data_IF_656784272217
#
_entry.id   IF_656784272217
#
_cell.length_a   1.000
_cell.length_b   1.000
_cell.length_c   1.000
_cell.angle_alpha   90.00
_cell.angle_beta   90.00
_cell.angle_gamma   90.00
#
_symmetry.space_group_name_H-M   'P 1'
#
loop_
_entity.id
_entity.type
_entity.pdbx_description
1 polymer ?
#
# COMPACT_ATOMS: atom_id res chain seq x y z
N UNK A 1 22.77 -62.12 29.64
CA UNK A 1 22.05 -60.96 28.86
C UNK A 1 22.62 -59.91 29.10
N UNK A 2 23.78 -59.53 28.21
CA UNK A 2 24.50 -58.15 28.04
C UNK A 2 24.28 -57.59 27.61
N UNK A 3 23.45 -55.99 28.32
CA UNK A 3 22.74 -54.61 27.72
C UNK A 3 23.64 -54.00 26.45
N UNK A 4 23.14 -53.41 25.69
CA UNK A 4 24.35 -53.25 24.57
C UNK A 4 24.41 -51.84 24.93
N UNK A 5 25.60 -51.39 24.98
CA UNK A 5 26.28 -50.26 25.36
C UNK A 5 25.93 -49.02 24.75
N UNK A 6 24.90 -48.07 25.11
CA UNK A 6 24.67 -47.01 24.82
C UNK A 6 25.66 -46.31 24.38
N UNK A 7 26.18 -46.31 23.48
CA UNK A 7 27.15 -45.10 22.82
C UNK A 7 26.84 -43.40 23.20
N UNK A 8 27.13 -43.52 24.82
CA UNK A 8 26.91 -42.03 25.06
C UNK A 8 28.04 -41.02 23.47
N UNK A 9 27.10 -40.81 22.65
CA UNK A 9 28.20 -39.54 21.36
C UNK A 9 28.31 -38.28 22.46
N UNK A 10 29.23 -38.31 23.11
CA UNK A 10 30.00 -36.97 23.83
C UNK A 10 29.44 -35.43 22.88
N UNK A 11 28.86 -34.68 23.12
CA UNK A 11 28.24 -33.62 22.43
C UNK A 11 29.69 -32.88 21.96
N UNK A 12 29.60 -32.61 19.91
CA UNK A 12 30.61 -32.26 19.85
C UNK A 12 30.85 -31.17 20.13
N UNK A 13 32.50 -30.50 20.87
CA UNK A 13 33.07 -29.93 21.36
C UNK A 13 33.30 -28.93 20.50
N UNK A 14 33.13 -28.63 19.60
CA UNK A 14 32.67 -27.59 18.02
C UNK A 14 31.24 -27.52 17.79
N UNK A 15 30.02 -27.60 18.43
CA UNK A 15 28.94 -27.40 19.20
C UNK A 15 28.84 -26.27 19.67
N UNK A 16 29.45 -24.89 19.59
CA UNK A 16 28.45 -23.91 19.57
C UNK A 16 27.30 -23.82 19.27
N UNK A 17 26.37 -23.06 20.33
CA UNK A 17 25.03 -23.28 20.20
C UNK A 17 25.16 -21.62 19.49
N UNK A 18 24.80 -21.53 18.60
CA UNK A 18 24.46 -20.18 17.74
C UNK A 18 24.00 -19.18 18.70
N UNK A 19 24.23 -18.10 19.21
CA UNK A 19 23.76 -17.38 20.29
C UNK A 19 22.42 -17.11 19.27
N UNK A 20 21.16 -17.26 20.56
CA UNK A 20 20.19 -16.86 19.87
C UNK A 20 20.44 -15.49 19.77
N UNK A 21 19.66 -15.59 17.70
CA UNK A 21 19.72 -13.96 16.60
C UNK A 21 19.27 -13.19 17.73
N UNK A 22 20.21 -11.84 18.39
CA UNK A 22 20.25 -11.01 18.99
C UNK A 22 19.27 -10.06 18.61
N UNK A 23 18.78 -9.73 16.96
CA UNK A 23 18.11 -9.43 16.68
C UNK A 23 16.61 -10.40 16.43
N UNK A 24 15.58 -10.05 17.15
CA UNK A 24 14.18 -10.26 17.35
C UNK A 24 14.16 -9.58 15.78
N UNK A 25 13.76 -10.70 14.90
CA UNK A 25 13.01 -9.91 13.29
C UNK A 25 12.13 -8.76 13.96
N UNK A 26 12.23 -7.37 13.75
CA UNK A 26 11.39 -6.83 14.39
C UNK A 26 10.60 -6.90 13.47
N UNK A 27 9.16 -6.88 14.03
CA UNK A 27 8.23 -7.46 13.48
C UNK A 27 7.52 -5.35 12.42
N UNK A 28 7.82 -5.33 11.77
CA UNK A 28 8.24 -4.07 10.65
C UNK A 28 6.75 -3.12 11.57
N UNK A 29 7.20 -2.21 12.18
CA UNK A 29 6.15 -1.87 13.01
C UNK A 29 5.45 -0.61 11.81
N UNK A 30 4.34 -0.40 12.23
CA UNK A 30 3.38 0.80 11.74
C UNK A 30 4.71 2.17 11.07
N UNK A 31 5.21 2.21 12.36
CA UNK A 31 6.15 3.43 12.27
C UNK A 31 7.53 3.15 11.40
N UNK A 32 8.04 2.06 10.54
CA UNK A 32 8.75 2.20 9.72
C UNK A 32 8.68 2.98 8.88
N UNK A 33 9.93 3.37 7.98
CA UNK A 33 9.45 4.23 6.56
C UNK A 33 8.76 3.46 5.44
N UNK A 34 8.87 2.83 5.28
CA UNK A 34 7.99 1.97 4.45
C UNK A 34 6.56 1.94 4.95
N UNK A 35 6.46 1.47 6.32
CA UNK A 35 4.87 1.32 6.48
C UNK A 35 4.44 3.01 6.65
N UNK A 36 5.26 3.88 7.37
CA UNK A 36 4.22 5.06 7.34
C UNK A 36 3.66 5.74 6.42
N UNK A 37 5.05 5.94 5.28
CA UNK A 37 4.22 5.87 3.81
C UNK A 37 3.27 5.66 3.50
N UNK A 38 3.19 4.22 3.49
CA UNK A 38 2.54 3.44 3.23
C UNK A 38 0.69 3.96 3.86
N UNK A 39 0.76 3.86 4.72
CA UNK A 39 -0.61 4.48 5.27
C UNK A 39 -1.29 5.61 4.77
N UNK A 40 0.03 6.58 4.76
CA UNK A 40 -0.36 7.74 5.01
C UNK A 40 -0.40 8.35 3.52
N UNK A 41 0.18 7.37 2.53
CA UNK A 41 -0.08 7.85 0.95
C UNK A 41 -1.46 7.08 0.89
N UNK A 42 -1.90 5.59 1.31
CA UNK A 42 -2.84 5.21 1.25
C UNK A 42 -4.38 5.79 1.72
N UNK A 43 -4.11 6.83 2.77
CA UNK A 43 -5.26 7.90 3.56
C UNK A 43 -5.56 9.10 2.07
N UNK A 44 -4.19 9.45 1.31
CA UNK A 44 -4.42 10.48 0.57
C UNK A 44 -4.94 9.84 -0.43
N UNK A 45 -4.39 9.03 -1.04
CA UNK A 45 -4.76 8.18 -2.18
C UNK A 45 -6.80 7.78 -2.17
N UNK A 46 -7.19 7.65 -0.69
CA UNK A 46 -8.25 7.19 -0.49
C UNK A 46 -9.57 8.56 -0.59
N UNK A 47 -8.90 9.26 0.48
CA UNK A 47 -9.45 10.65 0.22
C UNK A 47 -9.29 11.93 -0.64
N UNK A 48 -8.49 11.10 -2.08
CA UNK A 48 -8.47 12.46 -3.27
C UNK A 48 -9.62 11.76 -4.14
N UNK A 49 -10.17 10.68 -3.92
CA UNK A 49 -11.46 10.38 -4.56
C UNK A 49 -12.84 11.20 -3.96
N UNK A 50 -12.60 12.04 -3.23
CA UNK A 50 -13.59 13.09 -2.41
C UNK A 50 -13.22 13.98 -2.98
N UNK A 51 -12.27 14.57 -3.69
CA UNK A 51 -11.56 15.81 -4.33
C UNK A 51 -12.26 16.16 -5.81
N UNK A 52 -11.74 17.05 -5.91
CA UNK A 52 -12.60 17.43 -7.48
C UNK A 52 -11.26 16.85 -8.62
N UNK A 53 -11.78 15.95 -9.14
CA UNK A 53 -11.11 15.76 -10.92
C UNK A 53 -11.07 16.16 -11.19
N UNK A 54 -11.71 16.65 -12.36
CA UNK A 54 -12.18 17.46 -13.09
C UNK A 54 -12.92 18.98 -12.61
N UNK A 55 -12.61 20.36 -13.00
CA UNK A 55 -13.24 21.64 -12.77
C UNK A 55 -13.70 22.08 -14.08
N UNK A 56 -14.20 22.79 -14.44
CA UNK A 56 -14.67 24.05 -15.76
C UNK A 56 -15.96 25.15 -15.17
N UNK A 57 -16.19 25.76 -16.02
CA UNK A 57 -17.61 26.64 -16.34
C UNK A 57 -18.11 26.51 -17.03
N UNK A 58 -19.21 26.71 -16.23
CA UNK A 58 -20.81 26.99 -17.17
C UNK A 58 -21.36 27.81 -16.98
N UNK A 59 -21.90 28.95 -18.01
CA UNK A 59 -22.92 29.85 -17.36
C UNK A 59 -22.42 31.16 -16.17
N UNK A 60 -21.23 31.27 -16.44
CA UNK A 60 -20.29 31.84 -15.11
C UNK A 60 -19.96 31.30 -13.55
N UNK A 61 -20.18 30.07 -13.71
CA UNK A 61 -20.01 29.31 -12.94
C UNK A 61 -18.94 28.39 -12.46
N UNK A 62 -18.17 28.33 -11.59
CA UNK A 62 -17.21 26.92 -11.47
C UNK A 62 -18.34 25.60 -11.15
N UNK A 63 -17.76 24.80 -12.08
CA UNK A 63 -18.24 23.12 -11.65
C UNK A 63 -17.05 22.57 -10.88
N UNK A 64 -17.06 22.02 -9.96
CA UNK A 64 -16.36 20.76 -9.60
C UNK A 64 -16.49 19.46 -9.71
N UNK A 65 -16.17 18.15 -10.64
CA UNK A 65 -16.95 16.81 -10.30
C UNK A 65 -16.03 16.30 -9.39
N UNK A 66 -16.61 15.69 -8.25
CA UNK A 66 -15.42 15.22 -7.38
C UNK A 66 -15.56 13.54 -7.95
N UNK A 67 -14.03 12.84 -7.62
CA UNK A 67 -13.40 11.38 -8.09
C UNK A 67 -14.57 10.70 -8.06
N UNK A 68 -15.47 10.60 -7.02
CA UNK A 68 -16.37 9.43 -6.43
C UNK A 68 -17.21 9.64 -7.65
N UNK A 69 -17.87 10.53 -8.17
CA UNK A 69 -19.04 10.15 -9.32
C UNK A 69 -18.35 10.53 -10.52
N UNK A 70 -17.14 10.08 -10.49
CA UNK A 70 -16.96 9.63 -12.24
C UNK A 70 -16.86 8.83 -12.23
N UNK A 71 -17.31 7.89 -11.74
CA UNK A 71 -17.76 6.06 -12.42
C UNK A 71 -17.21 5.12 -11.75
N UNK A 72 -16.78 4.24 -12.09
CA UNK A 72 -16.18 2.72 -11.34
C UNK A 72 -15.17 2.81 -11.08
N UNK A 73 -13.97 3.61 -11.77
CA UNK A 73 -12.42 3.63 -11.68
C UNK A 73 -12.37 4.88 -10.14
N UNK A 74 -12.85 5.83 -10.14
CA UNK A 74 -12.96 6.91 -8.75
C UNK A 74 -13.33 5.99 -8.03
N UNK A 75 -14.18 4.73 -7.62
CA UNK A 75 -14.82 4.15 -6.64
C UNK A 75 -13.34 3.35 -6.33
N UNK A 76 -13.13 2.50 -7.06
CA UNK A 76 -11.72 1.44 -7.25
C UNK A 76 -10.62 2.45 -6.63
N UNK A 77 -10.01 3.52 -7.16
CA UNK A 77 -9.14 4.35 -6.76
C UNK A 77 -9.47 4.80 -5.04
N UNK A 78 -11.16 4.49 -4.61
CA UNK A 78 -11.32 5.20 -3.33
C UNK A 78 -10.51 3.15 -2.25
N UNK A 79 -11.53 2.55 -2.70
CA UNK A 79 -11.48 0.76 -1.98
C UNK A 79 -9.88 0.74 -2.14
N UNK A 80 -8.69 1.00 -3.05
CA UNK A 80 -7.27 1.07 -3.13
C UNK A 80 -7.11 1.45 -2.13
N UNK A 81 -6.78 2.86 -1.82
CA UNK A 81 -6.59 3.65 -0.51
C UNK A 81 -7.35 2.76 0.38
N UNK A 82 -8.21 2.31 0.85
CA UNK A 82 -8.84 1.94 1.97
C UNK A 82 -8.38 0.78 1.90
N UNK A 83 -7.87 0.10 1.20
CA UNK A 83 -7.47 -1.81 1.34
C UNK A 83 -5.94 -1.66 2.06
N UNK A 84 -5.25 -0.40 1.73
CA UNK A 84 -3.92 0.32 2.64
C UNK A 84 -3.94 0.80 3.83
N UNK A 85 -5.29 1.09 4.51
CA UNK A 85 -5.45 1.85 5.86
C UNK A 85 -5.90 0.01 6.17
N UNK A 86 -6.39 -0.79 5.74
CA UNK A 86 -6.99 -1.59 6.07
C UNK A 86 -5.45 -3.05 6.67
N UNK A 87 -4.52 -2.96 5.36
CA UNK A 87 -3.55 -3.76 6.18
C UNK A 87 -2.92 -2.61 7.55
N UNK A 88 -2.54 -1.90 7.51
CA UNK A 88 -1.89 -0.98 8.09
C UNK A 88 -2.88 -1.25 9.62
N UNK A 89 -4.12 -1.15 9.73
CA UNK A 89 -4.93 -1.90 10.89
C UNK A 89 -5.07 -2.96 11.45
N UNK A 90 -5.12 -3.89 10.26
CA UNK A 90 -5.17 -5.50 10.82
C UNK A 90 -3.45 -5.77 11.43
N UNK A 91 -2.57 -5.19 10.72
CA UNK A 91 -1.12 -5.47 11.40
C UNK A 91 -0.86 -4.89 12.72
N UNK A 92 -1.88 -3.38 13.07
CA UNK A 92 -1.42 -2.86 14.33
C UNK A 92 -2.64 -3.77 15.26
N UNK A 93 -3.26 -4.26 14.81
CA UNK A 93 -4.17 -5.68 15.61
C UNK A 93 -3.46 -7.05 15.48
N UNK A 94 -2.18 -7.32 15.32
CA UNK A 94 -1.04 -8.46 15.31
C UNK A 94 -1.78 -9.29 14.16
N UNK A 95 -2.82 -9.03 13.36
CA UNK A 95 -2.91 -9.92 12.22
C UNK A 95 -2.09 -9.61 11.17
N UNK A 96 -1.56 -10.49 11.18
CA UNK A 96 -0.35 -10.65 9.92
C UNK A 96 -0.83 -11.39 8.59
N UNK A 97 -0.27 -11.21 7.63
CA UNK A 97 -0.74 -11.77 6.15
C UNK A 97 -0.23 -13.38 6.48
N UNK A 98 -0.42 -14.23 5.31
CA UNK A 98 0.26 -15.53 5.26
C UNK A 98 1.81 -15.17 5.03
N UNK A 99 2.99 -16.32 4.97
CA UNK A 99 3.93 -15.89 4.81
C UNK A 99 4.72 -15.91 3.46
N UNK A 100 3.83 -16.51 2.55
CA UNK A 100 3.91 -16.82 1.43
C UNK A 100 3.35 -15.38 0.48
N UNK A 101 3.29 -14.72 0.89
CA UNK A 101 2.81 -13.14 0.48
C UNK A 101 3.29 -12.34 0.76
N UNK A 102 4.52 -11.70 0.22
CA UNK A 102 4.96 -10.45 1.07
C UNK A 102 4.03 -9.26 0.84
N UNK A 103 3.80 -8.34 2.17
CA UNK A 103 2.99 -6.99 2.15
C UNK A 103 3.72 -6.23 0.93
N UNK A 104 4.63 -6.35 0.76
CA UNK A 104 5.29 -5.35 0.04
C UNK A 104 4.92 -5.42 -1.52
N UNK A 105 4.73 -6.40 -1.75
CA UNK A 105 4.53 -6.71 -3.42
C UNK A 105 2.97 -6.56 -3.42
N UNK A 106 2.32 -6.90 -2.10
CA UNK A 106 0.85 -6.03 -2.54
C UNK A 106 0.65 -4.47 -2.42
N UNK A 107 1.42 -3.94 -1.60
CA UNK A 107 1.34 -2.71 -1.61
C UNK A 107 1.77 -1.99 -2.80
N UNK A 108 3.28 -2.51 -3.55
CA UNK A 108 2.99 -1.99 -4.80
C UNK A 108 2.07 -2.45 -6.08
N UNK A 109 1.53 -3.55 -5.73
CA UNK A 109 0.63 -4.03 -6.60
C UNK A 109 -0.52 -2.77 -6.72
N UNK A 110 -1.24 -2.53 -5.10
CA UNK A 110 -2.48 -1.53 -5.07
C UNK A 110 -1.44 -0.32 -5.39
N UNK A 111 -0.60 0.19 -5.39
CA UNK A 111 0.10 1.55 -6.25
C UNK A 111 0.10 1.78 -7.72
N UNK A 112 0.47 0.39 -8.08
CA UNK A 112 0.46 0.39 -9.64
C UNK A 112 -0.79 0.21 -9.91
N UNK A 113 -2.06 -0.65 -9.79
CA UNK A 113 -2.73 -0.57 -9.93
C UNK A 113 -3.82 1.37 -9.71
N UNK A 114 -3.55 1.69 -8.75
CA UNK A 114 -4.37 3.27 -8.35
C UNK A 114 -3.59 4.01 -9.36
N UNK A 115 -2.23 3.79 -10.10
CA UNK A 115 -1.71 4.75 -10.71
C UNK A 115 -2.02 4.65 -12.34
N UNK A 116 -2.60 3.64 -12.59
CA UNK A 116 -2.94 2.85 -13.78
C UNK A 116 -4.78 3.81 -13.92
N UNK A 117 -5.21 3.65 -12.85
CA UNK A 117 -6.37 3.97 -12.93
C UNK A 117 -7.18 5.54 -12.56
N UNK A 118 -5.93 6.14 -12.26
CA UNK A 118 -5.54 7.63 -12.35
C UNK A 118 -5.03 8.03 -13.54
N UNK A 119 -4.14 7.34 -14.15
CA UNK A 119 -3.68 7.81 -15.40
C UNK A 119 -5.02 7.47 -16.57
N UNK A 120 -5.63 6.91 -16.53
CA UNK A 120 -6.54 6.75 -17.09
C UNK A 120 -7.61 8.00 -17.55
N UNK A 121 -7.80 8.32 -16.07
CA UNK A 121 -8.92 9.98 -15.69
C UNK A 121 -8.00 11.03 -16.22
N UNK A 122 -6.80 10.95 -15.84
CA UNK A 122 -6.12 12.12 -16.36
C UNK A 122 -6.04 12.22 -17.67
N UNK A 123 -5.83 11.03 -18.64
CA UNK A 123 -5.77 11.39 -20.35
C UNK A 123 -7.21 10.93 -20.65
N UNK A 124 -8.11 10.94 -20.40
CA UNK A 124 -9.83 10.22 -20.82
C UNK A 124 -10.66 11.32 -20.02
N UNK A 125 -11.01 12.08 -19.97
CA UNK A 125 -12.54 12.35 -19.28
C UNK A 125 -13.43 11.80 -20.41
N UNK A 126 -14.70 11.54 -19.56
CA UNK A 126 -15.88 10.94 -20.00
C UNK A 126 -16.86 12.62 -20.57
N UNK A 127 -17.23 12.32 -21.96
CA UNK A 127 -18.26 13.62 -22.57
C UNK A 127 -19.58 13.93 -21.42
N UNK A 128 -19.57 13.12 -20.52
CA UNK A 128 -20.37 13.59 -19.46
C UNK A 128 -20.86 14.64 -18.95
N UNK A 129 -19.20 15.01 -18.67
CA UNK A 129 -18.76 15.52 -17.55
C UNK A 129 -18.76 16.93 -17.98
N UNK A 130 -18.99 17.55 -19.54
CA UNK A 130 -19.14 18.66 -19.55
C UNK A 130 -19.62 19.64 -19.55
N UNK A 131 -19.84 20.79 -19.03
CA UNK A 131 -18.33 21.73 -19.46
C UNK A 131 -17.31 21.82 -18.32
N UNK A 132 -17.06 20.78 -17.43
CA UNK A 132 -15.95 20.67 -16.61
C UNK A 132 -14.66 19.63 -17.55
N UNK A 133 -14.14 20.21 -18.41
CA UNK A 133 -13.19 19.59 -19.19
C UNK A 133 -11.55 19.68 -19.01
N UNK A 134 -11.27 20.60 -17.95
CA UNK A 134 -10.40 20.80 -17.02
C UNK A 134 -10.06 19.84 -15.86
N UNK A 135 -8.70 19.54 -15.58
CA UNK A 135 -8.45 18.19 -14.77
C UNK A 135 -8.49 19.27 -12.99
N UNK A 136 -9.19 19.12 -11.95
CA UNK A 136 -9.35 19.75 -10.67
C UNK A 136 -7.54 19.25 -9.91
N UNK A 137 -7.82 19.82 -8.59
CA UNK A 137 -6.34 18.98 -7.88
C UNK A 137 -6.43 17.74 -7.53
N UNK A 138 -7.83 17.46 -6.92
CA UNK A 138 -7.78 16.17 -6.77
C UNK A 138 -7.15 15.28 -7.57
N UNK A 139 -7.19 15.41 -8.62
CA UNK A 139 -6.47 13.77 -9.77
C UNK A 139 -4.98 13.92 -9.63
N UNK A 140 -4.14 14.93 -9.40
CA UNK A 140 -2.94 15.13 -9.45
C UNK A 140 -2.34 14.82 -7.74
N UNK A 141 -3.50 14.93 -6.83
CA UNK A 141 -3.20 14.60 -5.70
C UNK A 141 -3.39 13.19 -5.43
N UNK A 142 -4.18 12.40 -5.71
CA UNK A 142 -4.21 11.06 -6.51
C UNK A 142 -3.35 10.22 -7.09
N UNK A 143 -2.68 11.23 -8.23
CA UNK A 143 -1.50 10.33 -8.89
C UNK A 143 -0.31 10.81 -7.77
N UNK A 144 0.03 11.69 -7.14
CA UNK A 144 0.86 11.57 -6.14
C UNK A 144 1.04 10.77 -5.41
N UNK A 145 -0.29 10.41 -4.38
CA UNK A 145 -0.53 9.26 -3.89
C UNK A 145 -0.68 7.91 -4.06
N UNK A 146 -1.03 7.99 -5.42
CA UNK A 146 -0.83 6.40 -5.66
C UNK A 146 0.84 6.19 -5.92
N UNK A 147 1.70 6.86 -6.42
CA UNK A 147 3.07 7.19 -6.95
C UNK A 147 3.87 6.48 -5.86
N UNK A 148 3.37 7.18 -4.65
CA UNK A 148 3.92 7.23 -3.47
C UNK A 148 3.54 5.92 -2.37
N UNK A 149 2.41 5.35 -2.65
CA UNK A 149 2.02 4.08 -2.27
C UNK A 149 3.10 2.99 -3.21
N UNK A 150 3.67 3.20 -4.35
CA UNK A 150 4.56 2.11 -4.70
C UNK A 150 5.97 2.46 -4.25
N UNK A 151 6.05 4.06 -4.21
CA UNK A 151 7.69 3.92 -3.37
C UNK A 151 7.48 3.62 -1.61
N UNK A 152 6.64 3.59 -1.23
CA UNK A 152 6.32 2.73 0.11
C UNK A 152 6.96 1.33 0.02
N UNK A 153 6.01 0.97 -0.70
CA UNK A 153 6.09 -0.66 -0.94
C UNK A 153 7.71 -1.22 -1.47
N UNK A 154 7.89 -0.62 -2.13
CA UNK A 154 9.77 -0.55 -2.12
C UNK A 154 10.82 -0.36 -1.15
N UNK A 155 10.12 0.50 -0.93
CA UNK A 155 10.87 0.83 0.70
C UNK A 155 10.39 -0.07 1.66
N UNK A 156 9.46 -0.60 1.90
CA UNK A 156 9.21 -1.83 2.65
C UNK A 156 9.64 -3.08 2.11
N UNK A 157 9.83 -3.36 0.82
CA UNK A 157 10.48 -4.53 0.48
C UNK A 157 12.38 -4.83 0.32
N UNK A 158 12.56 -3.73 0.94
CA UNK A 158 13.97 -3.10 1.32
C UNK A 158 14.28 -3.80 2.98
N UNK A 159 13.08 -3.32 3.46
CA UNK A 159 12.90 -3.97 5.78
C UNK A 159 12.56 -4.98 5.47
N UNK A 160 12.15 -5.89 4.24
CA UNK A 160 11.74 -7.44 4.76
C UNK A 160 12.75 -8.45 3.83
N UNK A 161 13.56 -7.74 3.38
CA UNK A 161 14.84 -8.67 3.11
C UNK A 161 15.93 -8.56 4.32
#
# INVERSE_FOLDING_TARGET
>A
MQEPDEFYEAPDPAYRPLPPDPYPRTPGGIWTAGARISWVAGLVLMLSSFMDWYAGSGEGLTIGVIGWHTGTLGKLVFFLGLAIILLAVLREAGIELPPAIPESLIVIAIGALGTIFVLIRLISIPDKFLPADGRGIGIWIALVAAVAVIFAGLLRAGEEL
#
